data_IF_574734558078
#
_entry.id   IF_574734558078
#
_cell.length_a   1.000
_cell.length_b   1.000
_cell.length_c   1.000
_cell.angle_alpha   90.00
_cell.angle_beta   90.00
_cell.angle_gamma   90.00
#
_symmetry.space_group_name_H-M   'P 1'
#
loop_
_entity.id
_entity.type
_entity.pdbx_description
1 polymer ?
#
# COMPACT_ATOMS: atom_id res chain seq x y z
N UNK A 1 15.11 -12.95 -8.71
CA UNK A 1 13.77 -13.89 -7.77
C UNK A 1 12.50 -12.52 -7.31
N UNK A 2 11.57 -12.31 -8.23
CA UNK A 2 10.66 -11.15 -7.54
C UNK A 2 10.40 -11.37 -6.20
N UNK A 3 10.70 -10.21 -5.54
CA UNK A 3 10.89 -9.98 -3.75
C UNK A 3 8.63 -9.83 -3.64
N UNK A 4 8.52 -10.19 -2.50
CA UNK A 4 7.33 -10.72 -2.03
C UNK A 4 6.41 -9.00 -2.14
N UNK A 5 5.69 -9.48 -2.77
CA UNK A 5 4.14 -8.67 -2.68
C UNK A 5 3.71 -8.07 -1.42
N UNK A 6 3.69 -6.63 -0.85
CA UNK A 6 3.37 -6.65 0.21
C UNK A 6 1.91 -5.43 -0.06
N UNK A 7 0.77 -5.95 0.69
CA UNK A 7 -0.22 -4.45 0.71
C UNK A 7 -0.08 -3.75 2.32
N UNK A 8 0.02 -2.65 2.20
CA UNK A 8 -0.64 -1.79 3.63
C UNK A 8 -2.05 -1.16 3.72
N UNK A 9 -2.75 -1.52 4.58
CA UNK A 9 -4.33 -1.21 4.81
C UNK A 9 -3.69 -0.13 5.60
N UNK A 10 -4.65 0.73 5.60
CA UNK A 10 -4.50 2.10 6.31
C UNK A 10 -3.24 3.24 5.97
N UNK A 11 -2.88 2.91 5.21
CA UNK A 11 -1.14 3.65 3.96
C UNK A 11 -0.95 5.20 3.85
N UNK A 12 -3.02 5.85 4.41
CA UNK A 12 -2.92 7.24 4.58
C UNK A 12 -2.47 7.82 5.54
N UNK A 13 -2.87 7.08 6.47
CA UNK A 13 -2.33 7.34 8.31
C UNK A 13 -1.33 7.56 8.17
N UNK A 14 -0.46 8.23 9.47
CA UNK A 14 0.40 8.17 9.59
C UNK A 14 1.99 6.60 10.04
N UNK A 15 0.76 5.88 10.77
CA UNK A 15 1.53 4.48 10.81
C UNK A 15 1.67 3.96 9.82
N UNK A 16 0.35 4.05 8.44
CA UNK A 16 0.57 3.37 7.34
C UNK A 16 1.12 3.83 6.37
N UNK A 17 1.50 4.98 6.25
CA UNK A 17 2.81 5.81 5.61
C UNK A 17 3.75 5.14 5.96
N UNK A 18 4.50 5.41 7.45
CA UNK A 18 5.59 5.28 7.72
C UNK A 18 5.97 3.92 7.58
N UNK A 19 4.96 2.93 7.72
CA UNK A 19 5.37 1.21 7.68
C UNK A 19 5.92 1.28 6.07
N UNK A 20 4.76 1.83 4.99
CA UNK A 20 5.22 1.92 3.56
C UNK A 20 6.91 2.71 3.35
N UNK A 21 6.75 3.83 3.70
CA UNK A 21 8.60 4.12 4.01
C UNK A 21 9.53 2.94 4.40
N UNK A 22 9.24 2.81 5.13
CA UNK A 22 9.97 1.63 5.69
C UNK A 22 10.54 0.82 4.64
N UNK A 23 9.12 -0.29 4.11
CA UNK A 23 8.98 -1.32 3.42
C UNK A 23 9.50 -0.84 1.75
N UNK A 24 9.87 0.38 1.48
CA UNK A 24 10.62 1.07 0.18
C UNK A 24 11.81 0.18 0.55
N UNK A 25 12.62 0.58 1.63
CA UNK A 25 13.73 0.40 1.96
C UNK A 25 14.27 -0.82 1.69
N UNK A 26 13.17 -2.25 1.80
CA UNK A 26 13.70 -3.58 1.91
C UNK A 26 13.64 -3.87 0.52
N UNK A 27 15.33 -5.03 0.19
CA UNK A 27 15.41 -5.60 -0.69
C UNK A 27 14.37 -6.68 -0.80
N UNK A 28 13.92 -7.36 0.27
CA UNK A 28 12.49 -8.44 -0.30
C UNK A 28 11.64 -7.96 -0.75
N UNK A 29 11.51 -6.91 -0.44
CA UNK A 29 9.68 -6.09 -1.34
C UNK A 29 9.95 -5.86 -2.82
N UNK A 30 9.63 -6.82 -3.45
CA UNK A 30 9.14 -6.52 -4.53
C UNK A 30 8.15 -5.68 -5.34
N UNK A 31 7.02 -5.77 -5.07
CA UNK A 31 5.77 -4.28 -4.89
C UNK A 31 5.28 -4.02 -3.70
N UNK A 32 4.98 -3.12 -3.93
CA UNK A 32 4.37 -2.25 -2.58
C UNK A 32 2.96 -1.87 -3.26
N UNK A 33 1.99 -2.38 -2.28
CA UNK A 33 0.48 -1.34 -2.72
C UNK A 33 -0.19 -0.94 -1.39
N UNK A 34 -0.43 -0.05 -1.20
CA UNK A 34 -1.32 0.25 0.08
C UNK A 34 -3.01 1.14 -0.50
N UNK A 35 -4.12 0.77 0.21
CA UNK A 35 -5.34 1.39 0.19
C UNK A 35 -5.59 2.25 1.59
N UNK A 36 -6.43 3.16 1.11
CA UNK A 36 -6.68 3.92 2.24
C UNK A 36 -8.27 5.04 1.71
N UNK A 37 -8.65 5.73 2.59
CA UNK A 37 -9.51 6.89 2.59
C UNK A 37 -8.98 8.19 1.90
N UNK A 38 -7.62 8.18 2.57
CA UNK A 38 -6.85 9.47 2.60
C UNK A 38 -5.35 9.11 2.05
N UNK A 39 -4.83 10.28 1.53
CA UNK A 39 -3.46 10.00 0.56
C UNK A 39 -2.73 10.32 1.77
N UNK A 40 -1.49 9.82 1.76
CA UNK A 40 -0.04 8.92 2.26
C UNK A 40 0.38 10.23 3.05
N UNK A 41 0.64 10.50 3.92
CA UNK A 41 1.23 11.55 4.70
C UNK A 41 2.39 11.56 4.49
N UNK A 42 3.07 11.07 4.21
CA UNK A 42 4.64 10.88 3.85
C UNK A 42 4.84 10.26 2.46
N UNK A 43 5.96 10.75 1.81
CA UNK A 43 6.68 10.86 0.03
C UNK A 43 6.94 9.20 0.44
N UNK A 44 6.13 8.77 -1.08
CA UNK A 44 6.23 7.56 -1.19
C UNK A 44 6.96 7.76 -2.26
N UNK A 45 7.92 6.39 -3.18
CA UNK A 45 8.73 6.78 -4.58
C UNK A 45 8.58 5.23 -5.13
N UNK A 46 8.12 4.44 -4.83
CA UNK A 46 7.80 3.19 -4.95
C UNK A 46 6.36 2.12 -4.90
N UNK A 47 5.79 2.84 -4.06
CA UNK A 47 4.21 2.56 -3.19
C UNK A 47 3.16 2.55 -3.93
N UNK A 48 2.82 2.12 -4.71
CA UNK A 48 1.07 2.16 -5.36
C UNK A 48 0.10 2.33 -4.17
N UNK A 49 -0.42 3.62 -4.87
CA UNK A 49 -1.68 3.70 -3.79
C UNK A 49 -3.08 4.30 -4.65
N UNK A 50 -3.90 3.47 -4.16
CA UNK A 50 -5.30 3.67 -4.01
C UNK A 50 -6.47 4.19 -3.39
N UNK A 51 -6.99 4.91 -3.98
CA UNK A 51 -8.09 5.34 -2.86
C UNK A 51 -9.47 4.40 -2.88
N UNK A 52 -9.41 4.06 -1.50
CA UNK A 52 -10.61 3.18 -1.75
C UNK A 52 -11.19 3.02 -0.61
N UNK A 53 -12.85 3.56 -0.79
CA UNK A 53 -13.73 3.26 0.81
C UNK A 53 -13.56 1.62 1.20
N UNK A 54 -13.71 1.71 2.73
CA UNK A 54 -14.11 0.34 3.29
C UNK A 54 -15.35 -0.36 2.66
N UNK A 55 -15.81 0.22 2.54
CA UNK A 55 -17.21 -0.56 2.08
C UNK A 55 -17.13 -0.96 0.81
N UNK A 56 -16.25 -0.65 -0.25
CA UNK A 56 -16.18 -1.16 -1.83
C UNK A 56 -15.25 -2.40 -1.66
N UNK A 57 -16.18 -3.70 -1.27
CA UNK A 57 -15.62 -4.71 -0.69
C UNK A 57 -15.06 -5.17 -2.22
N UNK A 58 -15.93 -5.48 -3.62
CA UNK A 58 -15.37 -5.36 -4.86
C UNK A 58 -14.18 -4.87 -5.33
N UNK A 59 -14.35 -3.84 -5.08
CA UNK A 59 -12.84 -3.20 -5.50
C UNK A 59 -11.94 -3.35 -4.72
N UNK A 60 -11.58 -3.67 -3.51
CA UNK A 60 -10.94 -4.10 -3.16
C UNK A 60 -10.28 -5.45 -3.30
N UNK A 61 -11.41 -6.59 -3.24
CA UNK A 61 -11.21 -7.72 -3.72
C UNK A 61 -10.00 -7.19 -5.09
N UNK A 62 -10.46 -6.58 -6.36
CA UNK A 62 -9.88 -7.08 -7.22
C UNK A 62 -8.71 -6.24 -7.26
N UNK A 63 -8.54 -5.59 -6.38
CA UNK A 63 -7.13 -4.51 -6.53
C UNK A 63 -5.92 -5.57 -5.93
N UNK A 64 -6.64 -6.30 -4.85
CA UNK A 64 -5.25 -7.60 -4.39
C UNK A 64 -5.19 -8.47 -4.79
N UNK A 65 -6.31 -9.46 -5.95
CA UNK A 65 -5.87 -10.43 -6.27
C UNK A 65 -5.10 -10.59 -7.23
N UNK A 66 -5.03 -9.16 -8.07
CA UNK A 66 -4.24 -8.50 -9.08
C UNK A 66 -2.90 -8.72 -8.88
#
# INVERSE_FOLDING_TARGET
MGGRRVLVSGMGGELGSLVASLLETQDWVGALMGIDVDPPRRRLRRAEFHRVEPAARERIVDLVTT
#
